data_IF_846585683908
#
_entry.id   IF_846585683908
#
_cell.length_a   1.000
_cell.length_b   1.000
_cell.length_c   1.000
_cell.angle_alpha   90.00
_cell.angle_beta   90.00
_cell.angle_gamma   90.00
#
_symmetry.space_group_name_H-M   'P 1'
#
loop_
_entity.id
_entity.type
_entity.pdbx_description
1 polymer ?
#
# COMPACT_ATOMS: atom_id res chain seq x y z
N UNK A 1 15.99 14.11 -2.40
CA UNK A 1 14.42 14.64 -3.52
C UNK A 1 14.08 13.76 -4.05
N UNK A 2 12.80 13.58 -3.70
CA UNK A 2 12.15 12.41 -4.00
C UNK A 2 11.55 12.68 -5.78
N UNK A 3 11.68 12.14 -6.75
CA UNK A 3 11.53 12.12 -8.25
C UNK A 3 9.75 12.27 -8.24
N UNK A 4 8.86 13.24 -9.28
CA UNK A 4 7.98 13.08 -9.83
C UNK A 4 7.35 11.87 -10.08
N UNK A 5 8.40 10.77 -10.76
CA UNK A 5 8.18 9.40 -11.15
C UNK A 5 7.41 8.83 -9.26
N UNK A 6 8.52 8.84 -8.66
CA UNK A 6 8.01 8.17 -7.19
C UNK A 6 6.67 9.24 -6.29
N UNK A 7 6.25 9.94 -6.77
CA UNK A 7 5.53 10.46 -6.49
C UNK A 7 4.02 9.66 -6.92
N UNK A 8 4.41 9.88 -8.26
CA UNK A 8 3.39 9.16 -9.29
C UNK A 8 2.80 7.87 -9.08
N UNK A 9 4.23 6.95 -8.68
CA UNK A 9 4.10 5.66 -8.33
C UNK A 9 3.34 5.53 -7.00
N UNK A 10 3.32 6.05 -6.39
CA UNK A 10 3.08 6.57 -4.52
C UNK A 10 1.34 6.40 -4.87
N UNK A 11 0.49 7.51 -6.01
CA UNK A 11 -0.48 7.80 -5.98
C UNK A 11 -1.50 6.43 -7.08
N UNK A 12 -0.59 6.21 -7.90
CA UNK A 12 -1.14 4.91 -8.76
C UNK A 12 -1.49 3.65 -7.59
N UNK A 13 -0.41 3.25 -6.98
CA UNK A 13 -0.36 2.14 -6.09
C UNK A 13 -1.48 2.73 -4.78
N UNK A 14 -1.41 3.79 -4.34
CA UNK A 14 -2.61 4.53 -3.16
C UNK A 14 -3.99 3.79 -3.91
N UNK A 15 -3.98 4.03 -5.34
CA UNK A 15 -5.33 4.03 -5.67
C UNK A 15 -5.77 2.81 -6.34
N UNK A 16 -4.92 1.75 -6.98
CA UNK A 16 -4.75 0.23 -6.86
C UNK A 16 -5.40 -0.16 -5.53
N UNK A 17 -4.84 0.19 -4.58
CA UNK A 17 -5.32 -0.23 -2.78
C UNK A 17 -6.52 0.13 -2.49
N UNK A 18 -6.48 1.35 -2.93
CA UNK A 18 -8.76 1.62 -2.75
C UNK A 18 -9.27 0.64 -3.38
N UNK A 19 -9.22 0.81 -4.69
CA UNK A 19 -9.94 0.02 -5.38
C UNK A 19 -10.40 -1.27 -4.94
N UNK A 20 -9.21 -1.88 -5.09
CA UNK A 20 -9.39 -3.21 -4.35
C UNK A 20 -9.65 -3.27 -2.83
N UNK A 21 -9.48 -2.20 -1.82
CA UNK A 21 -10.60 -2.48 -0.38
C UNK A 21 -12.08 -2.17 -0.63
N UNK A 22 -12.12 -1.86 -1.98
CA UNK A 22 -13.65 -0.95 -1.98
C UNK A 22 -14.55 -2.55 -2.55
N UNK A 23 -13.24 -3.41 -3.12
CA UNK A 23 -13.90 -4.61 -3.86
C UNK A 23 -14.03 -6.15 -3.09
N UNK A 24 -12.64 -5.89 -2.04
CA UNK A 24 -12.93 -7.08 -0.83
C UNK A 24 -13.95 -6.85 0.43
N UNK A 25 -14.99 -6.23 0.04
CA UNK A 25 -16.54 -6.15 0.80
C UNK A 25 -16.84 -7.39 1.03
N UNK A 26 -16.80 -8.76 0.04
CA UNK A 26 -17.13 -9.84 0.56
C UNK A 26 -16.20 -10.57 -0.46
N UNK A 27 -16.36 -12.63 0.32
CA UNK A 27 -15.70 -13.21 -0.42
C UNK A 27 -14.18 -14.05 -0.33
N UNK A 28 -14.29 -14.96 0.59
CA UNK A 28 -13.03 -15.71 1.22
C UNK A 28 -13.25 -16.76 0.10
N UNK A 29 -12.36 -16.88 -0.94
CA UNK A 29 -12.32 -17.91 -1.90
C UNK A 29 -11.00 -17.75 -2.17
N UNK A 30 -10.67 -19.29 -2.17
CA UNK A 30 -9.35 -20.24 -2.67
C UNK A 30 -9.34 -20.15 -3.96
N UNK A 31 -7.81 -19.54 -4.85
CA UNK A 31 -7.18 -20.14 -5.76
C UNK A 31 -5.77 -20.40 -5.85
N UNK A 32 -5.42 -21.99 -5.41
CA UNK A 32 -4.07 -22.69 -6.10
C UNK A 32 -4.01 -22.36 -7.46
N UNK A 33 -2.57 -21.90 -7.52
CA UNK A 33 -2.20 -22.14 -9.06
C UNK A 33 -0.70 -22.99 -8.90
N UNK A 34 -0.89 -23.68 -9.35
CA UNK A 34 0.24 -25.05 -9.44
C UNK A 34 1.26 -24.11 -10.28
N UNK A 35 2.79 -24.51 -9.94
CA UNK A 35 4.14 -24.34 -10.30
C UNK A 35 4.49 -25.49 -11.03
N UNK A 36 5.36 -25.42 -12.52
CA UNK A 36 5.73 -26.48 -13.10
C UNK A 36 7.29 -26.24 -13.10
N UNK A 37 8.28 -27.40 -12.92
CA UNK A 37 9.72 -27.39 -12.76
C UNK A 37 9.92 -26.78 -14.04
N UNK A 38 11.56 -26.17 -13.79
CA UNK A 38 12.72 -25.90 -14.21
C UNK A 38 13.16 -24.55 -13.80
N UNK A 39 14.50 -24.90 -13.46
CA UNK A 39 15.60 -23.57 -13.77
C UNK A 39 16.31 -23.42 -12.39
N UNK A 40 16.98 -23.57 -11.90
CA UNK A 40 17.94 -23.33 -10.72
C UNK A 40 18.71 -22.16 -10.41
N UNK A 41 18.03 -21.07 -10.15
CA UNK A 41 18.71 -20.12 -9.35
C UNK A 41 18.26 -20.28 -7.63
N UNK A 42 19.62 -21.02 -7.13
CA UNK A 42 20.12 -20.85 -5.94
C UNK A 42 20.45 -19.32 -5.09
N UNK A 43 19.50 -18.32 -5.47
CA UNK A 43 19.54 -17.41 -4.40
C UNK A 43 19.14 -17.57 -2.96
N UNK A 44 20.28 -17.34 -2.35
CA UNK A 44 19.80 -17.46 -1.15
C UNK A 44 18.60 -16.99 -0.58
N UNK A 45 17.44 -17.70 -0.06
CA UNK A 45 16.24 -17.43 -0.61
C UNK A 45 15.52 -16.94 0.97
N UNK A 46 16.26 -16.72 1.82
CA UNK A 46 16.17 -16.51 3.23
C UNK A 46 15.91 -15.11 4.03
N UNK A 47 16.44 -14.79 3.24
CA UNK A 47 17.02 -12.95 3.71
C UNK A 47 15.66 -12.32 3.90
N UNK A 48 14.75 -12.45 3.08
CA UNK A 48 13.33 -11.86 2.65
C UNK A 48 12.41 -12.62 3.58
N UNK A 49 12.19 -13.49 3.67
CA UNK A 49 11.59 -14.44 4.11
C UNK A 49 10.60 -13.99 5.37
N UNK A 50 11.35 -13.37 6.53
CA UNK A 50 10.95 -13.04 7.80
C UNK A 50 10.72 -10.98 8.24
N UNK A 51 11.06 -10.58 6.43
CA UNK A 51 11.19 -8.78 6.10
C UNK A 51 9.78 -8.81 6.07
N UNK A 52 9.13 -7.82 7.16
CA UNK A 52 7.59 -7.18 6.91
C UNK A 52 7.66 -5.44 6.98
N UNK A 53 7.47 -5.07 5.58
CA UNK A 53 7.46 -3.14 5.43
C UNK A 53 6.04 -2.62 5.92
N UNK A 54 6.44 -1.61 6.41
CA UNK A 54 5.49 -0.49 6.58
C UNK A 54 6.08 0.96 6.21
N UNK A 55 4.41 1.47 5.62
CA UNK A 55 4.26 2.61 5.55
C UNK A 55 3.12 3.67 5.62
N UNK A 56 3.16 4.97 5.63
CA UNK A 56 2.00 5.33 5.87
C UNK A 56 2.16 6.55 4.45
N UNK A 57 1.06 6.08 4.21
CA UNK A 57 0.43 7.20 2.24
C UNK A 57 -0.55 8.23 2.59
N UNK A 58 -0.62 9.05 1.78
CA UNK A 58 -1.81 9.88 1.70
C UNK A 58 -2.30 9.55 0.55
N UNK A 59 -3.51 9.17 0.77
CA UNK A 59 -4.33 8.79 -0.48
C UNK A 59 -5.62 9.76 -0.62
N UNK A 60 -5.52 10.84 -1.73
CA UNK A 60 -6.74 11.59 -2.23
C UNK A 60 -8.05 10.51 -3.04
N UNK A 61 -8.97 10.91 -1.93
CA UNK A 61 -10.40 10.63 -2.85
C UNK A 61 -10.97 10.92 -3.88
N UNK A 62 -10.39 12.24 -4.49
CA UNK A 62 -10.67 12.34 -5.65
C UNK A 62 -9.09 12.95 -6.63
N UNK A 63 -8.62 12.06 -7.61
CA UNK A 63 -7.74 12.23 -8.17
C UNK A 63 -8.05 12.63 -9.91
N UNK A 64 -8.06 13.74 -10.12
CA UNK A 64 -8.52 14.04 -11.67
C UNK A 64 -7.63 13.25 -12.32
N UNK A 65 -8.02 13.25 -13.72
CA UNK A 65 -7.69 12.25 -14.49
C UNK A 65 -6.46 12.94 -15.11
N UNK A 66 -5.36 12.20 -15.41
CA UNK A 66 -3.74 13.13 -16.23
C UNK A 66 -4.33 13.62 -17.73
N UNK A 67 -3.44 14.76 -17.90
CA UNK A 67 -3.60 14.30 -19.65
C UNK A 67 -3.18 13.17 -20.04
N UNK A 68 -2.71 12.82 -19.82
CA UNK A 68 -2.19 11.27 -20.26
C UNK A 68 -3.50 10.50 -20.65
N UNK A 69 -4.07 10.10 -19.47
CA UNK A 69 -4.95 9.51 -19.40
C UNK A 69 -6.14 9.78 -20.18
N UNK A 70 -6.47 10.60 -19.98
CA UNK A 70 -7.17 11.77 -20.65
C UNK A 70 -7.31 11.88 -22.55
N UNK A 71 -6.03 11.50 -23.07
CA UNK A 71 -6.12 11.44 -24.58
C UNK A 71 -6.61 10.42 -24.99
N UNK A 72 -7.33 11.15 -25.64
CA UNK A 72 -8.38 10.16 -26.82
C UNK A 72 -7.59 10.57 -28.59
N UNK A 73 -8.20 9.14 -28.96
CA UNK A 73 -7.40 9.19 -30.53
C UNK A 73 -8.79 10.21 -31.44
N UNK A 74 -8.48 11.17 -31.68
CA UNK A 74 -9.43 12.16 -32.67
C UNK A 74 -8.72 12.19 -34.16
N UNK A 75 -9.69 12.70 -35.52
CA UNK A 75 -9.46 13.17 -36.63
C UNK A 75 -8.66 14.74 -36.45
N UNK A 76 -7.46 14.86 -37.38
CA UNK A 76 -7.31 16.36 -37.06
C UNK A 76 -8.25 17.51 -37.03
N UNK A 77 -9.28 17.24 -37.84
CA UNK A 77 -10.44 18.12 -37.76
C UNK A 77 -11.34 18.06 -37.09
N UNK A 78 -11.15 17.63 -35.66
CA UNK A 78 -12.25 17.67 -35.00
C UNK A 78 -11.59 18.61 -33.56
N UNK A 79 -12.95 19.18 -33.16
CA UNK A 79 -12.41 20.29 -31.97
C UNK A 79 -12.03 19.94 -30.99
N UNK A 80 -10.72 20.32 -30.59
CA UNK A 80 -10.38 20.14 -29.31
C UNK A 80 -10.56 20.74 -28.15
N UNK A 81 -11.40 19.13 -27.44
CA UNK A 81 -11.68 19.50 -26.33
C UNK A 81 -11.05 19.96 -25.21
N UNK A 82 -11.97 21.43 -24.75
CA UNK A 82 -11.49 22.43 -23.47
C UNK A 82 -11.28 21.40 -22.18
N UNK A 83 -10.79 20.31 -22.12
CA UNK A 83 -11.00 20.17 -20.23
C UNK A 83 -10.45 21.38 -19.08
N UNK A 84 -11.27 21.25 -18.18
CA UNK A 84 -11.12 22.57 -16.80
C UNK A 84 -9.92 21.86 -16.45
N UNK A 85 -9.32 22.26 -15.51
CA UNK A 85 -8.36 21.42 -14.54
C UNK A 85 -8.74 21.45 -13.59
N UNK A 86 -9.37 20.28 -12.92
CA UNK A 86 -9.64 19.77 -12.31
C UNK A 86 -8.54 19.93 -10.75
N UNK A 87 -8.80 20.52 -9.92
CA UNK A 87 -7.91 20.30 -9.10
C UNK A 87 -7.91 19.32 -7.71
N UNK A 88 -6.98 18.50 -7.50
CA UNK A 88 -6.80 17.35 -6.75
C UNK A 88 -7.76 17.88 -5.16
N UNK A 89 -8.87 16.74 -5.03
CA UNK A 89 -9.46 17.13 -3.81
C UNK A 89 -8.91 17.46 -2.70
N UNK A 90 -9.11 18.46 -2.31
CA UNK A 90 -8.09 18.91 -0.48
C UNK A 90 -8.73 17.74 0.27
N UNK A 91 -9.55 16.95 0.24
CA UNK A 91 -10.01 15.76 0.84
C UNK A 91 -9.03 14.65 0.59
N UNK A 92 -8.07 14.15 1.82
CA UNK A 92 -7.43 12.94 1.48
C UNK A 92 -7.53 12.29 2.77
N UNK A 93 -7.08 10.72 2.72
CA UNK A 93 -7.29 10.10 3.75
C UNK A 93 -5.81 9.36 4.14
N UNK A 94 -5.38 9.05 5.51
CA UNK A 94 -3.94 8.37 5.50
C UNK A 94 -4.19 7.22 5.25
N UNK A 95 -3.57 6.21 5.19
CA UNK A 95 -3.63 4.89 4.94
C UNK A 95 -2.01 4.04 5.12
N UNK A 96 -2.33 2.96 6.46
CA UNK A 96 -0.78 2.35 6.88
C UNK A 96 -1.00 0.88 6.52
N UNK A 97 -0.22 0.82 5.39
CA UNK A 97 -0.17 -0.37 4.89
C UNK A 97 1.31 -1.52 5.19
N UNK A 98 1.19 -2.41 5.37
CA UNK A 98 1.85 -3.34 5.74
C UNK A 98 2.33 -4.74 5.07
N UNK A 99 3.36 -4.93 4.36
CA UNK A 99 3.49 -6.18 3.59
C UNK A 99 4.75 -6.90 3.20
N UNK A 100 4.81 -8.05 2.63
CA UNK A 100 5.84 -9.12 2.79
C UNK A 100 6.13 -9.46 1.32
N UNK A 101 7.17 -10.46 0.88
CA UNK A 101 7.60 -10.63 -0.45
C UNK A 101 6.03 -11.41 -0.68
N UNK A 102 5.36 -12.26 0.23
CA UNK A 102 4.06 -12.95 -0.70
C UNK A 102 3.31 -11.55 -0.79
N UNK A 103 3.23 -10.65 -0.42
CA UNK A 103 2.43 -9.22 -0.42
C UNK A 103 1.13 -8.90 0.73
N UNK A 104 0.32 -8.35 0.21
CA UNK A 104 -0.36 -7.64 1.41
C UNK A 104 -0.96 -8.10 2.44
N UNK A 105 -0.29 -7.85 3.90
CA UNK A 105 -0.67 -8.45 5.31
C UNK A 105 -2.15 -7.52 5.63
N UNK A 106 -1.73 -6.33 6.22
CA UNK A 106 -2.35 -5.36 6.76
C UNK A 106 -2.72 -3.66 6.04
N UNK A 107 -3.93 -3.51 6.34
CA UNK A 107 -4.41 -2.41 5.75
C UNK A 107 -5.06 -1.92 6.68
N UNK A 108 -4.76 -0.35 6.65
CA UNK A 108 -5.43 0.81 7.61
C UNK A 108 -5.88 1.99 6.62
N UNK A 109 -7.03 2.31 6.85
CA UNK A 109 -7.81 3.72 6.11
C UNK A 109 -7.90 4.38 7.54
N UNK A 110 -7.49 5.23 7.95
CA UNK A 110 -8.09 6.61 8.83
C UNK A 110 -8.96 7.36 8.54
N UNK A 111 -9.67 8.07 8.98
CA UNK A 111 -10.78 9.06 8.57
C UNK A 111 -10.35 9.82 7.96
N UNK A 112 -11.14 11.10 7.52
CA UNK A 112 -10.38 12.15 6.68
C UNK A 112 -9.87 12.95 8.29
N UNK A 113 -8.46 13.87 7.96
CA UNK A 113 -8.26 14.41 8.60
C UNK A 113 -7.21 14.18 10.04
N UNK A 114 -7.73 12.76 9.90
CA UNK A 114 -6.51 12.20 11.39
C UNK A 114 -5.35 11.94 10.65
N UNK A 115 -3.91 11.98 11.53
CA UNK A 115 -2.73 11.53 11.15
C UNK A 115 -2.50 10.28 12.56
N UNK A 116 -1.80 9.71 12.38
CA UNK A 116 -1.20 8.73 12.96
C UNK A 116 -0.32 9.67 14.06
N UNK A 117 -0.51 8.86 15.08
CA UNK A 117 0.17 9.24 16.45
C UNK A 117 1.09 7.89 17.20
N UNK A 118 1.62 8.39 18.20
CA UNK A 118 2.18 6.72 18.57
C UNK A 118 1.55 6.06 19.01
N UNK A 119 0.10 6.20 20.21
CA UNK A 119 -0.56 5.15 20.65
C UNK A 119 -1.25 4.46 19.13
N UNK A 120 -1.92 5.40 18.44
CA UNK A 120 -2.98 4.94 17.28
C UNK A 120 -1.22 3.65 16.52
N UNK A 121 -0.45 4.06 16.10
CA UNK A 121 0.57 3.41 15.73
C UNK A 121 0.72 2.10 16.65
N UNK A 122 1.05 1.52 17.94
CA UNK A 122 0.95 0.65 18.91
C UNK A 122 -0.24 -0.19 18.65
N UNK A 123 -1.52 0.49 18.67
CA UNK A 123 -2.51 -0.71 18.61
C UNK A 123 -2.94 -1.23 16.99
N UNK A 124 -2.37 -0.25 16.05
CA UNK A 124 -2.16 -0.70 14.48
C UNK A 124 -0.99 -1.67 14.80
N UNK A 125 0.26 -1.97 15.13
CA UNK A 125 1.00 -3.24 15.16
C UNK A 125 -0.08 -4.35 15.97
N UNK A 126 -0.31 -3.99 17.17
CA UNK A 126 -1.27 -4.88 18.10
C UNK A 126 -1.78 -5.82 17.09
N UNK A 127 -2.62 -4.86 15.77
CA UNK A 127 -3.82 -5.92 14.81
C UNK A 127 -2.69 -6.10 13.73
N UNK A 128 -1.79 -5.77 13.57
CA UNK A 128 -0.38 -6.00 12.41
C UNK A 128 -0.33 -7.99 13.06
N UNK A 129 0.07 -8.34 14.16
CA UNK A 129 0.72 -9.48 15.08
C UNK A 129 -0.71 -10.32 14.92
N UNK A 130 -1.76 -9.74 14.83
CA UNK A 130 -2.96 -10.49 14.59
C UNK A 130 -3.09 -10.93 13.42
N UNK A 131 -2.93 -10.01 12.20
CA UNK A 131 -3.14 -10.41 10.79
C UNK A 131 -1.84 -11.00 10.64
N UNK A 132 -1.09 -10.98 10.94
CA UNK A 132 0.60 -12.30 10.45
C UNK A 132 0.02 -13.86 11.16
N UNK A 133 -0.49 -13.62 12.22
CA UNK A 133 -0.76 -14.92 12.94
C UNK A 133 -1.72 -15.89 11.98
N UNK A 134 -2.77 -15.25 11.16
CA UNK A 134 -3.65 -15.68 10.28
C UNK A 134 -2.90 -15.58 9.19
N UNK A 135 -2.42 -14.77 8.11
CA UNK A 135 -1.91 -14.48 6.64
C UNK A 135 -0.57 -15.28 6.31
N UNK A 136 0.37 -15.40 7.40
CA UNK A 136 1.39 -16.03 7.54
C UNK A 136 1.89 -17.16 8.91
N UNK A 137 1.07 -18.08 8.63
CA UNK A 137 1.08 -19.17 9.90
C UNK A 137 2.60 -19.16 10.11
N UNK A 138 3.13 -19.50 11.21
CA UNK A 138 4.33 -19.78 11.60
C UNK A 138 5.77 -18.60 11.30
N UNK A 139 5.26 -17.57 11.00
CA UNK A 139 6.16 -16.25 10.67
C UNK A 139 6.97 -15.87 12.33
N UNK A 140 5.55 -15.46 12.65
CA UNK A 140 5.55 -15.08 14.51
C UNK A 140 6.68 -15.47 14.85
N UNK A 141 7.06 -17.55 14.71
CA UNK A 141 7.88 -18.41 15.56
C UNK A 141 9.00 -18.27 15.25
N UNK A 142 9.38 -17.66 13.60
CA UNK A 142 10.51 -17.58 13.12
C UNK A 142 11.34 -16.57 13.45
N UNK A 143 10.13 -15.64 13.97
CA UNK A 143 11.01 -14.14 14.05
C UNK A 143 10.87 -13.39 12.97
N UNK A 144 9.83 -11.89 13.19
CA UNK A 144 9.83 -11.05 12.17
C UNK A 144 10.93 -10.31 12.94
N UNK A 145 11.15 -9.60 11.17
CA UNK A 145 12.17 -8.38 11.00
C UNK A 145 10.92 -7.53 10.08
N UNK A 146 10.17 -6.24 11.09
CA UNK A 146 9.43 -4.91 10.67
C UNK A 146 10.76 -3.78 10.25
N UNK A 147 11.01 -3.85 9.08
CA UNK A 147 10.88 -2.28 8.15
C UNK A 147 9.97 -1.20 8.59
N UNK A 148 10.31 0.01 8.77
CA UNK A 148 9.99 0.76 9.19
C UNK A 148 10.56 2.09 8.89
N UNK A 149 9.66 3.60 8.53
CA UNK A 149 10.82 4.75 8.54
C UNK A 149 11.11 5.33 9.62
N UNK A 150 11.85 6.03 10.17
CA UNK A 150 12.76 6.78 11.41
C UNK A 150 11.08 7.81 11.47
N UNK A 151 10.08 7.68 11.29
CA UNK A 151 8.72 9.25 11.60
C UNK A 151 8.91 9.28 13.24
N UNK A 152 8.40 10.43 13.81
CA UNK A 152 8.39 10.67 14.89
C UNK A 152 7.52 9.59 15.61
N UNK A 153 6.33 9.36 15.34
CA UNK A 153 5.63 8.38 16.44
C UNK A 153 6.27 6.55 16.19
N UNK A 154 7.00 6.54 15.42
CA UNK A 154 7.64 5.09 15.14
C UNK A 154 8.88 5.34 16.23
N UNK A 155 9.50 6.43 16.25
CA UNK A 155 10.36 6.46 17.49
C UNK A 155 10.21 6.78 18.76
N UNK A 156 8.77 6.95 18.66
CA UNK A 156 8.67 7.26 20.22
C UNK A 156 8.97 6.31 21.27
N UNK A 157 9.09 5.96 22.40
CA UNK A 157 9.74 5.17 23.59
C UNK A 157 8.32 4.35 23.53
N UNK A 158 6.84 4.57 23.29
CA UNK A 158 6.08 3.46 23.24
C UNK A 158 5.61 2.64 22.15
N UNK A 159 6.58 2.77 21.19
CA UNK A 159 6.26 1.76 20.32
C UNK A 159 7.68 1.38 20.05
N UNK A 160 8.94 1.37 20.18
CA UNK A 160 9.98 0.89 20.73
C UNK A 160 10.03 -0.34 21.14
N UNK A 161 9.05 -0.58 22.69
CA UNK A 161 9.01 -1.43 23.41
C UNK A 161 8.28 -2.73 22.90
#
# INVERSE_FOLDING_TARGET
>A
MLTEDHKLQRVEISQRLLQRCQQDNGDEDTTHIGVGPGGDFQANSNLFDNLITGDETWIHLNTPETKRDSMTWKHPSSPVTKKFQVQRSAAKVMAIVFWDAKGLIFLVILPQGQCINAARYCSTLDRLKEAIRRKRPGLLRRGVVLQHDNANPHSANLTQQ
#
